data_IF_816078753916
#
_entry.id   IF_816078753916
#
_cell.length_a   1.000
_cell.length_b   1.000
_cell.length_c   1.000
_cell.angle_alpha   90.00
_cell.angle_beta   90.00
_cell.angle_gamma   90.00
#
_symmetry.space_group_name_H-M   'P 1'
#
loop_
_entity.id
_entity.type
_entity.pdbx_description
1 polymer ?
#
# COMPACT_ATOMS: atom_id res chain seq x y z
N UNK A 1 -15.35 -1.70 9.78
CA UNK A 1 -14.20 -2.19 9.13
C UNK A 1 -13.96 -2.05 7.75
N UNK A 2 -12.92 -1.26 7.71
CA UNK A 2 -12.23 -1.11 6.48
C UNK A 2 -11.82 -2.40 5.54
N UNK A 3 -11.77 -2.31 4.39
CA UNK A 3 -11.28 -3.54 3.53
C UNK A 3 -10.52 -3.09 2.09
N UNK A 4 -9.86 -3.97 1.42
CA UNK A 4 -9.21 -3.60 0.04
C UNK A 4 -10.71 -3.59 -1.02
N UNK A 5 -10.14 -2.23 -2.36
CA UNK A 5 -11.25 -2.58 -3.25
C UNK A 5 -10.17 -2.16 -4.33
N UNK A 6 -10.91 -1.77 -5.54
CA UNK A 6 -10.38 -1.94 -6.73
C UNK A 6 -8.83 -0.64 -6.40
N UNK A 7 -7.77 -0.46 -6.82
CA UNK A 7 -7.12 0.72 -6.27
C UNK A 7 -6.86 1.05 -4.87
N UNK A 8 -7.06 0.53 -4.07
CA UNK A 8 -7.09 0.76 -2.52
C UNK A 8 -6.89 -1.03 -1.94
N UNK A 9 -5.45 -0.59 -0.73
CA UNK A 9 -5.27 -1.44 -0.40
C UNK A 9 -5.09 -1.55 1.30
N UNK A 10 -6.06 -2.30 1.76
CA UNK A 10 -5.92 -2.09 3.26
C UNK A 10 -5.22 -3.37 4.11
N UNK A 11 -4.44 -2.58 5.07
CA UNK A 11 -3.36 -3.62 5.12
C UNK A 11 -3.71 -3.70 6.67
N UNK A 12 -3.98 -4.97 7.57
CA UNK A 12 -3.87 -5.01 9.15
C UNK A 12 -2.72 -5.28 9.42
N UNK A 13 -2.98 -5.73 10.99
CA UNK A 13 -1.95 -5.89 12.09
C UNK A 13 -0.86 -5.45 12.00
N UNK A 14 -0.27 -3.98 11.32
CA UNK A 14 0.94 -3.18 10.67
C UNK A 14 1.57 -3.30 11.82
N UNK A 15 2.76 -3.04 11.68
CA UNK A 15 4.13 -2.78 12.79
C UNK A 15 5.02 -1.81 12.19
N UNK A 16 5.43 -1.34 12.58
CA UNK A 16 7.05 -0.15 12.26
C UNK A 16 7.27 -1.28 11.52
N UNK A 17 7.68 -2.29 11.33
CA UNK A 17 8.26 -2.98 10.38
C UNK A 17 7.66 -2.90 8.72
N UNK A 18 6.17 -2.44 8.65
CA UNK A 18 6.00 -2.12 7.40
C UNK A 18 6.08 -0.70 6.61
N UNK A 19 6.72 0.30 7.58
CA UNK A 19 7.12 1.50 6.93
C UNK A 19 7.62 1.12 6.02
N UNK A 20 7.24 1.85 4.74
CA UNK A 20 8.41 1.99 3.45
C UNK A 20 7.69 2.32 2.50
N UNK A 21 8.63 2.61 1.32
CA UNK A 21 7.68 2.75 -0.13
C UNK A 21 6.93 1.83 -0.68
N UNK A 22 5.86 2.72 -0.84
CA UNK A 22 4.83 1.52 -1.44
C UNK A 22 4.02 1.60 -3.12
N UNK A 23 4.05 1.06 -3.99
CA UNK A 23 3.98 0.68 -5.37
C UNK A 23 2.56 0.75 -5.57
N UNK A 24 1.65 1.43 -6.12
CA UNK A 24 0.79 0.44 -7.00
C UNK A 24 1.27 0.57 -8.45
N UNK A 25 1.21 -0.29 -9.03
CA UNK A 25 0.94 -0.71 -10.59
C UNK A 25 -0.23 -1.68 -11.23
N UNK A 26 -0.42 -1.03 -12.51
CA UNK A 26 -1.51 -1.34 -12.70
C UNK A 26 -0.67 -1.45 -14.35
N UNK A 27 -0.91 -3.70 -14.68
CA UNK A 27 -0.37 -4.20 -16.11
C UNK A 27 -1.58 -3.81 -16.98
N UNK A 28 -1.11 -4.04 -18.51
CA UNK A 28 -2.41 -3.91 -19.29
C UNK A 28 -1.27 -5.28 -19.97
N UNK A 29 -2.25 -6.18 -20.60
CA UNK A 29 -1.59 -7.26 -20.86
C UNK A 29 -1.63 -7.33 -22.42
N UNK A 30 -2.00 -8.64 -23.49
CA UNK A 30 -1.50 -8.59 -25.09
C UNK A 30 -2.44 -7.64 -25.41
N UNK A 31 -2.32 -6.64 -26.17
CA UNK A 31 -1.17 -6.84 -27.33
C UNK A 31 0.16 -5.60 -26.85
N UNK A 32 -0.55 -4.80 -25.75
CA UNK A 32 0.74 -3.49 -25.79
C UNK A 32 1.24 -4.23 -24.59
N UNK A 33 1.19 -4.69 -23.79
CA UNK A 33 2.39 -5.34 -22.74
C UNK A 33 2.47 -3.82 -21.69
N UNK A 34 2.00 -2.77 -21.43
CA UNK A 34 2.55 -1.50 -20.55
C UNK A 34 2.10 -1.38 -19.03
N UNK A 35 3.23 -1.12 -18.32
CA UNK A 35 2.91 -0.70 -17.14
C UNK A 35 2.93 0.92 -16.69
N UNK A 36 1.96 0.90 -16.06
CA UNK A 36 2.03 2.52 -15.31
C UNK A 36 1.85 2.12 -13.67
N UNK A 37 2.60 3.17 -13.12
CA UNK A 37 3.02 2.85 -11.61
C UNK A 37 3.02 4.47 -10.96
N UNK A 38 2.82 4.48 -9.47
CA UNK A 38 2.92 5.51 -8.93
C UNK A 38 3.31 4.65 -7.26
N UNK A 39 4.08 5.66 -6.38
CA UNK A 39 5.05 5.40 -5.49
C UNK A 39 4.84 6.45 -4.44
N UNK A 40 4.61 5.97 -3.22
CA UNK A 40 4.32 6.81 -2.11
C UNK A 40 4.84 6.39 -0.75
N UNK A 41 5.33 6.84 0.23
CA UNK A 41 6.36 6.63 1.57
C UNK A 41 5.03 6.51 2.32
N UNK A 42 4.92 5.66 3.03
CA UNK A 42 4.04 5.14 4.13
C UNK A 42 4.87 5.47 5.23
N UNK A 43 4.32 6.54 6.01
CA UNK A 43 4.64 5.50 7.65
C UNK A 43 4.23 5.45 8.74
N UNK A 44 4.47 4.55 9.70
CA UNK A 44 3.49 3.96 10.38
C UNK A 44 3.80 4.04 11.94
N UNK A 45 3.01 5.28 12.84
CA UNK A 45 2.82 5.56 13.61
C UNK A 45 2.44 4.18 14.42
N UNK A 46 3.27 4.32 15.65
CA UNK A 46 3.42 3.36 17.11
C UNK A 46 2.22 4.52 17.63
N UNK A 47 0.66 3.74 18.77
CA UNK A 47 0.17 4.77 19.57
C UNK A 47 1.20 4.09 20.69
N UNK A 48 1.97 5.23 21.66
CA UNK A 48 2.14 5.32 22.76
C UNK A 48 0.78 4.60 23.80
N UNK A 49 1.06 3.90 24.59
CA UNK A 49 0.27 3.48 25.31
C UNK A 49 0.90 4.25 26.37
N UNK A 50 0.25 5.51 26.70
CA UNK A 50 0.61 5.86 27.92
C UNK A 50 0.05 5.06 28.83
N UNK A 51 0.52 4.44 29.94
CA UNK A 51 -0.05 3.43 31.46
C UNK A 51 -0.97 4.79 32.05
#
# INVERSE_FOLDING_TARGET
>A
MSRSSNGTVFLKNTSRSAEGMYRCEVSADAPSFQSIFSEKFMAVEGKNDTL
#
